data_IF_741995990356
#
_entry.id   IF_741995990356
#
_cell.length_a   1.000
_cell.length_b   1.000
_cell.length_c   1.000
_cell.angle_alpha   90.00
_cell.angle_beta   90.00
_cell.angle_gamma   90.00
#
_symmetry.space_group_name_H-M   'P 1'
#
loop_
_entity.id
_entity.type
_entity.pdbx_description
1 polymer ?
#
# COMPACT_ATOMS: atom_id res chain seq x y z
N UNK A 1 12.52 -10.99 48.35
CA UNK A 1 11.65 -10.39 47.97
C UNK A 1 11.32 -10.09 46.69
N UNK A 2 10.28 -11.00 45.84
CA UNK A 2 9.94 -11.15 44.29
C UNK A 2 8.75 -10.85 44.26
N UNK A 3 8.42 -9.85 44.70
CA UNK A 3 6.91 -9.40 44.23
C UNK A 3 7.04 -8.47 43.04
N UNK A 4 6.31 -8.96 42.39
CA UNK A 4 6.20 -8.26 40.83
C UNK A 4 6.95 -8.69 39.54
N UNK A 5 6.98 -10.47 39.81
CA UNK A 5 7.19 -10.94 38.60
C UNK A 5 5.28 -10.46 37.62
N UNK A 6 5.25 -9.42 36.45
CA UNK A 6 4.68 -9.26 35.84
C UNK A 6 3.86 -10.70 35.06
N UNK A 7 3.06 -11.47 35.83
CA UNK A 7 2.54 -12.60 34.78
C UNK A 7 1.93 -11.81 33.84
N UNK A 8 2.87 -12.45 32.53
CA UNK A 8 2.25 -12.16 31.29
C UNK A 8 1.20 -12.77 31.03
N UNK A 9 -0.20 -12.47 31.53
CA UNK A 9 -1.15 -13.33 31.12
C UNK A 9 -1.61 -13.81 29.80
N UNK A 10 -1.46 -12.99 29.06
CA UNK A 10 -1.85 -13.35 27.81
C UNK A 10 -0.62 -14.45 27.18
N UNK A 11 0.37 -14.66 27.45
CA UNK A 11 1.66 -16.06 27.10
C UNK A 11 1.02 -17.15 28.22
N UNK A 12 0.44 -16.93 29.11
CA UNK A 12 0.16 -18.39 30.38
C UNK A 12 -1.46 -18.82 29.79
N UNK A 13 -2.37 -18.10 28.62
CA UNK A 13 -3.38 -18.59 28.88
C UNK A 13 -3.70 -18.60 26.99
N UNK A 14 -2.91 -18.40 26.25
CA UNK A 14 -2.18 -18.66 24.80
C UNK A 14 -3.58 -17.90 24.42
N UNK A 15 -4.28 -16.88 25.01
CA UNK A 15 -5.58 -16.51 24.19
C UNK A 15 -4.84 -15.24 22.84
N UNK A 16 -5.75 -15.97 22.02
CA UNK A 16 -5.95 -15.03 20.57
C UNK A 16 -5.99 -13.85 20.85
N UNK A 17 -6.70 -13.20 21.88
CA UNK A 17 -6.79 -11.35 22.28
C UNK A 17 -5.65 -10.43 23.05
N UNK A 18 -4.83 -11.88 23.88
CA UNK A 18 -3.67 -11.47 24.62
C UNK A 18 -2.36 -11.55 23.91
N UNK A 19 -2.18 -12.58 22.97
CA UNK A 19 -1.07 -12.43 22.24
C UNK A 19 -0.94 -10.65 21.84
N UNK A 20 -0.04 -10.22 22.11
CA UNK A 20 0.22 -8.64 21.64
C UNK A 20 0.32 -8.68 20.03
N UNK A 21 -0.47 -9.29 19.44
CA UNK A 21 0.03 -9.18 17.57
C UNK A 21 -1.44 -9.24 16.49
N UNK A 22 -2.62 -9.61 17.69
CA UNK A 22 -3.76 -9.69 16.37
C UNK A 22 -5.04 -8.54 16.34
N UNK A 23 -4.13 -7.35 16.73
CA UNK A 23 -5.25 -5.94 16.79
C UNK A 23 -5.94 -5.62 15.48
N UNK A 24 -6.44 -4.44 16.09
CA UNK A 24 -7.58 -4.08 14.37
C UNK A 24 -5.66 -3.16 13.50
N UNK A 25 -4.56 -3.05 14.13
CA UNK A 25 -3.79 -2.82 13.62
C UNK A 25 -3.03 -3.53 12.28
N UNK A 26 -2.96 -4.70 12.66
CA UNK A 26 -2.81 -6.29 11.50
C UNK A 26 -3.52 -5.81 10.66
N UNK A 27 -4.78 -6.41 10.50
CA UNK A 27 -5.70 -6.15 9.41
C UNK A 27 -5.67 -5.02 8.51
N UNK A 28 -5.18 -3.66 9.24
CA UNK A 28 -5.02 -2.45 8.27
C UNK A 28 -3.92 -2.65 7.71
N UNK A 29 -2.63 -3.20 8.04
CA UNK A 29 -1.41 -3.51 7.58
C UNK A 29 -1.42 -4.22 6.18
N UNK A 30 -2.33 -5.53 6.32
CA UNK A 30 -2.53 -6.16 5.37
C UNK A 30 -2.90 -5.54 4.25
N UNK A 31 -4.10 -4.81 4.37
CA UNK A 31 -4.93 -4.27 3.65
C UNK A 31 -3.92 -3.11 3.54
N UNK A 32 -3.46 -2.39 4.00
CA UNK A 32 -2.44 -0.86 3.25
C UNK A 32 -1.51 -1.54 2.52
N UNK A 33 -0.50 -2.26 2.66
CA UNK A 33 0.65 -3.60 2.40
C UNK A 33 0.06 -3.72 0.83
N UNK A 34 -1.52 -4.73 1.00
CA UNK A 34 -1.93 -5.21 -0.56
C UNK A 34 -2.19 -4.44 -1.63
N UNK A 35 -3.17 -3.26 -0.91
CA UNK A 35 -3.67 -1.75 -1.81
C UNK A 35 -2.32 -1.43 -2.27
N UNK A 36 -1.46 -1.36 -1.41
CA UNK A 36 -0.26 -0.34 -2.12
C UNK A 36 0.69 -1.48 -3.93
N UNK A 37 0.78 -2.83 -3.04
CA UNK A 37 1.22 -3.84 -4.41
C UNK A 37 -0.18 -3.69 -5.51
N UNK A 38 -1.29 -3.62 -5.73
CA UNK A 38 -2.37 -3.24 -6.44
C UNK A 38 -2.08 -2.60 -7.08
N UNK A 39 -2.12 -0.97 -6.48
CA UNK A 39 -2.25 0.42 -6.98
C UNK A 39 -0.83 0.47 -7.63
N UNK A 40 0.55 0.13 -7.40
CA UNK A 40 1.60 -0.05 -7.88
C UNK A 40 1.32 -0.76 -9.17
N UNK A 41 1.02 -1.70 -9.30
CA UNK A 41 0.97 -2.61 -10.57
C UNK A 41 -0.53 -2.15 -11.35
N UNK A 42 -1.18 -1.48 -11.29
CA UNK A 42 -2.26 -0.71 -11.76
C UNK A 42 -1.37 0.03 -12.53
N UNK A 43 -0.38 1.14 -11.45
CA UNK A 43 -0.18 2.47 -12.39
C UNK A 43 0.62 1.78 -13.50
N UNK A 44 1.46 0.75 -13.55
CA UNK A 44 2.46 0.30 -14.19
C UNK A 44 1.85 -0.16 -15.64
N UNK A 45 0.52 -0.48 -15.72
CA UNK A 45 -0.18 -1.12 -16.42
C UNK A 45 -0.79 0.59 -17.19
N UNK A 46 -1.16 1.35 -16.36
CA UNK A 46 -1.98 2.20 -17.23
C UNK A 46 -0.68 3.25 -17.99
N UNK A 47 0.35 3.19 -17.46
CA UNK A 47 1.33 4.17 -17.84
C UNK A 47 1.76 3.79 -19.13
N UNK A 48 2.16 2.42 -19.49
CA UNK A 48 2.12 1.56 -20.68
C UNK A 48 1.25 1.56 -21.56
N UNK A 49 0.26 1.47 -21.26
CA UNK A 49 -1.02 1.36 -21.99
C UNK A 49 -1.61 2.93 -22.67
N UNK A 50 -1.87 4.19 -21.62
CA UNK A 50 -1.57 5.58 -21.70
C UNK A 50 0.00 5.98 -22.39
N UNK A 51 1.18 5.23 -22.51
CA UNK A 51 2.07 5.59 -23.15
C UNK A 51 2.07 5.26 -24.61
N UNK A 52 1.62 3.86 -25.10
CA UNK A 52 0.94 3.30 -26.16
C UNK A 52 0.65 3.90 -26.92
N UNK A 53 -0.69 4.51 -26.40
CA UNK A 53 -1.86 4.86 -26.76
C UNK A 53 -1.21 6.54 -27.40
N UNK A 54 -0.42 7.47 -26.80
CA UNK A 54 -0.09 8.55 -27.08
C UNK A 54 0.60 8.45 -28.64
N UNK A 55 1.91 7.03 -28.40
CA UNK A 55 2.83 6.67 -30.04
C UNK A 55 1.77 6.49 -31.08
N UNK A 56 0.83 5.41 -30.54
CA UNK A 56 0.15 5.12 -31.73
C UNK A 56 -0.68 5.84 -32.23
N UNK A 57 -1.35 6.86 -31.59
CA UNK A 57 -2.54 7.73 -32.12
C UNK A 57 -2.08 9.07 -32.71
N UNK A 58 -0.53 9.40 -32.24
CA UNK A 58 0.21 10.08 -33.49
C UNK A 58 0.75 9.80 -34.63
N UNK A 59 0.89 8.70 -34.57
CA UNK A 59 1.98 8.35 -35.56
C UNK A 59 0.66 7.78 -36.86
N UNK A 60 -0.95 7.68 -36.41
CA UNK A 60 -1.71 7.17 -37.45
C UNK A 60 -2.67 8.50 -37.45
N UNK A 61 -2.11 9.49 -37.07
CA UNK A 61 -3.47 11.05 -37.06
C UNK A 61 -4.96 10.40 -36.64
N UNK A 62 -4.44 9.52 -35.39
CA UNK A 62 -5.98 8.92 -34.83
C UNK A 62 -6.41 10.07 -33.51
N UNK A 63 -7.17 10.83 -33.89
CA UNK A 63 -7.01 12.21 -32.50
C UNK A 63 -7.49 11.73 -31.40
N UNK A 64 -8.61 10.15 -31.58
CA UNK A 64 -9.16 9.61 -30.32
C UNK A 64 -8.45 8.94 -29.86
N UNK A 65 -7.80 7.70 -30.59
CA UNK A 65 -6.70 7.05 -29.77
C UNK A 65 -5.59 8.18 -29.06
N UNK A 66 -5.65 8.78 -29.40
CA UNK A 66 -4.93 10.32 -29.05
C UNK A 66 -4.98 10.93 -27.74
N UNK A 67 -6.27 11.04 -28.04
CA UNK A 67 -7.40 11.52 -26.38
C UNK A 67 -7.07 10.78 -25.18
N UNK A 68 -7.67 9.39 -25.70
CA UNK A 68 -7.35 8.32 -24.52
C UNK A 68 -5.98 7.98 -24.15
N UNK A 69 -5.12 7.88 -24.92
CA UNK A 69 -3.94 8.01 -24.24
C UNK A 69 -3.22 9.28 -23.35
N UNK A 70 -3.47 10.43 -23.79
CA UNK A 70 -3.24 11.32 -22.98
C UNK A 70 -4.06 11.61 -21.68
N UNK A 71 -5.18 11.11 -21.46
CA UNK A 71 -6.22 10.89 -20.71
C UNK A 71 -5.27 9.93 -20.00
N UNK A 72 -5.40 8.61 -20.40
CA UNK A 72 -4.56 7.64 -19.36
C UNK A 72 -3.31 7.74 -19.05
N UNK A 73 -2.61 8.79 -19.41
CA UNK A 73 -1.29 9.11 -19.43
C UNK A 73 -0.97 9.94 -18.20
N UNK A 74 -1.93 10.86 -17.93
CA UNK A 74 -2.58 12.11 -17.03
C UNK A 74 -2.78 11.56 -16.04
N UNK A 75 -4.16 10.35 -16.08
CA UNK A 75 -4.38 9.98 -14.67
C UNK A 75 -3.48 8.63 -14.29
N UNK A 76 -2.22 8.30 -14.86
CA UNK A 76 -1.45 7.41 -14.02
C UNK A 76 -0.22 8.28 -13.33
N UNK A 77 -0.01 9.55 -13.97
CA UNK A 77 0.61 10.80 -13.56
C UNK A 77 -0.23 10.97 -12.07
N UNK A 78 -0.87 11.44 -12.34
CA UNK A 78 -1.79 11.39 -10.62
C UNK A 78 -1.93 10.29 -9.78
N UNK A 79 -2.07 9.14 -10.31
CA UNK A 79 -1.95 8.10 -9.19
C UNK A 79 -0.68 7.64 -8.90
N UNK A 80 0.27 8.25 -9.39
CA UNK A 80 1.69 8.33 -8.82
C UNK A 80 2.22 9.21 -7.84
N UNK A 81 1.71 10.56 -7.98
CA UNK A 81 1.41 11.38 -7.13
C UNK A 81 1.00 10.43 -5.78
N UNK A 82 -0.64 10.42 -5.58
CA UNK A 82 -1.18 10.09 -4.71
C UNK A 82 -0.89 9.10 -4.49
N UNK A 83 -0.02 7.50 -4.63
CA UNK A 83 0.50 6.65 -4.39
C UNK A 83 1.74 7.06 -3.35
N UNK A 84 2.44 8.02 -3.73
CA UNK A 84 3.67 8.20 -3.60
C UNK A 84 3.64 8.53 -1.98
N UNK A 85 2.56 9.93 -2.02
CA UNK A 85 2.43 10.83 -0.86
C UNK A 85 1.81 9.90 0.41
N UNK A 86 0.86 8.78 -0.12
CA UNK A 86 0.35 7.53 0.43
C UNK A 86 1.57 6.79 1.20
N UNK A 87 2.77 6.37 0.27
CA UNK A 87 3.52 6.01 0.78
C UNK A 87 4.63 6.75 2.29
N UNK A 88 4.72 7.97 2.17
CA UNK A 88 5.47 8.46 3.43
C UNK A 88 4.38 8.68 4.16
N UNK A 89 3.16 8.67 4.10
CA UNK A 89 2.05 9.14 5.21
C UNK A 89 2.56 7.70 5.92
N UNK A 90 2.37 6.37 4.85
CA UNK A 90 2.29 5.23 5.93
C UNK A 90 4.16 4.89 6.52
N UNK A 91 4.66 5.37 6.25
CA UNK A 91 6.35 5.59 6.95
C UNK A 91 6.26 6.45 8.04
N UNK A 92 5.67 7.42 7.79
CA UNK A 92 5.54 8.59 9.21
C UNK A 92 4.76 7.17 10.40
N UNK A 93 3.35 6.87 10.17
CA UNK A 93 2.76 6.13 10.78
C UNK A 93 3.50 4.87 11.62
N UNK A 94 4.26 3.68 10.84
CA UNK A 94 5.58 2.62 11.03
C UNK A 94 6.48 3.79 11.96
N UNK A 95 6.78 4.70 12.00
CA UNK A 95 7.83 5.22 12.57
C UNK A 95 7.12 5.57 14.03
N UNK A 96 5.95 6.05 14.18
CA UNK A 96 5.59 6.17 15.34
C UNK A 96 4.72 5.22 16.36
N UNK A 97 4.10 3.92 15.67
CA UNK A 97 3.45 3.09 15.87
C UNK A 97 4.24 1.89 16.54
N UNK A 98 5.23 1.77 15.91
CA UNK A 98 5.94 0.56 15.58
C UNK A 98 5.62 -0.10 15.44
N UNK A 99 4.61 -0.58 14.33
CA UNK A 99 4.24 -1.35 13.90
C UNK A 99 4.64 -1.20 12.62
N UNK A 100 4.73 -2.87 11.52
CA UNK A 100 5.12 -3.01 10.13
C UNK A 100 4.23 -3.28 9.84
N UNK A 101 3.73 -2.12 8.70
CA UNK A 101 2.59 -2.12 7.81
C UNK A 101 3.38 -2.88 6.50
N UNK A 102 4.50 -2.79 6.04
CA UNK A 102 4.98 -3.31 4.59
C UNK A 102 5.27 -4.43 5.01
N UNK A 103 5.67 -4.45 5.82
CA UNK A 103 6.97 -6.45 5.88
C UNK A 103 6.36 -6.54 7.81
N UNK A 104 5.38 -7.22 7.76
CA UNK A 104 4.98 -7.72 8.74
C UNK A 104 5.26 -9.06 9.66
N UNK A 105 6.33 -8.82 10.12
CA UNK A 105 6.89 -9.99 11.36
C UNK A 105 6.12 -10.13 12.04
N UNK A 106 5.87 -11.21 11.73
CA UNK A 106 4.84 -12.31 12.68
C UNK A 106 5.22 -13.01 14.00
N UNK A 107 5.80 -11.76 14.67
CA UNK A 107 6.51 -12.32 16.19
C UNK A 107 5.49 -11.53 17.48
#
# INVERSE_FOLDING_TARGET
MDLLAAINIANRFESPFGKSGKGIGELVSIFVSNAMYIAGSILLFMLVIGGLGIIMGAGKNDPQQLGRGKAAATAALLGFIIIFTAFWIVQIIEYITGVDIFFPTGV
#
